data_IF_248389639602
#
_entry.id   IF_248389639602
#
_cell.length_a   1.000
_cell.length_b   1.000
_cell.length_c   1.000
_cell.angle_alpha   90.00
_cell.angle_beta   90.00
_cell.angle_gamma   90.00
#
_symmetry.space_group_name_H-M   'P 1'
#
loop_
_entity.id
_entity.type
_entity.pdbx_description
1 polymer ?
#
# COMPACT_ATOMS: atom_id res chain seq x y z
N UNK A 1 -10.98 7.13 11.29
CA UNK A 1 -11.47 5.80 10.45
C UNK A 1 -12.64 5.45 10.34
N UNK A 2 -13.80 6.35 10.49
CA UNK A 2 -15.59 5.58 10.31
C UNK A 2 -15.52 6.16 8.92
N UNK A 3 -14.88 7.39 8.09
CA UNK A 3 -15.49 7.56 7.06
C UNK A 3 -14.63 6.23 6.36
N UNK A 4 -13.56 5.65 6.20
CA UNK A 4 -13.04 4.58 5.83
C UNK A 4 -13.59 2.99 5.69
N UNK A 5 -14.30 3.13 7.16
CA UNK A 5 -15.23 1.56 7.01
C UNK A 5 -16.57 1.77 6.20
N UNK A 6 -17.47 3.25 5.88
CA UNK A 6 -17.95 3.77 5.42
C UNK A 6 -18.32 3.35 4.09
N UNK A 7 -17.05 3.97 3.44
CA UNK A 7 -16.24 3.79 1.88
C UNK A 7 -16.38 2.23 1.49
N UNK A 8 -15.44 1.73 2.61
CA UNK A 8 -15.32 0.29 2.35
C UNK A 8 -16.44 -0.17 2.24
N UNK A 9 -17.69 -0.12 3.23
CA UNK A 9 -18.99 -0.87 2.98
C UNK A 9 -19.71 -0.59 1.85
N UNK A 10 -19.55 0.63 1.55
CA UNK A 10 -20.46 0.77 0.27
C UNK A 10 -19.77 0.68 -1.03
N UNK A 11 -18.56 0.43 -1.26
CA UNK A 11 -18.10 -0.41 -1.89
C UNK A 11 -18.30 -2.08 -2.20
N UNK A 12 -18.54 -2.48 -0.76
CA UNK A 12 -19.05 -4.23 -0.68
C UNK A 12 -20.39 -3.75 -1.04
N UNK A 13 -21.46 -3.11 -1.00
CA UNK A 13 -22.57 -3.17 -1.48
C UNK A 13 -22.87 -2.85 -3.10
N UNK A 14 -21.61 -2.21 -3.77
CA UNK A 14 -21.93 -1.86 -5.08
C UNK A 14 -20.98 -2.48 -6.13
N UNK A 15 -20.38 -3.48 -5.47
CA UNK A 15 -19.20 -4.28 -6.12
C UNK A 15 -19.47 -5.83 -6.06
N UNK A 16 -20.61 -6.64 -6.31
CA UNK A 16 -20.91 -7.80 -6.27
C UNK A 16 -19.43 -8.64 -6.85
N UNK A 17 -18.96 -8.59 -7.71
CA UNK A 17 -17.90 -9.66 -8.61
C UNK A 17 -16.74 -9.77 -7.85
N UNK A 18 -16.06 -8.20 -6.70
CA UNK A 18 -15.16 -8.14 -6.38
C UNK A 18 -15.40 -8.76 -4.65
N UNK A 19 -16.72 -8.81 -4.33
CA UNK A 19 -17.75 -9.30 -3.27
C UNK A 19 -16.92 -11.22 -3.49
N UNK A 20 -17.70 -11.26 -4.60
CA UNK A 20 -17.35 -12.74 -4.84
C UNK A 20 -15.97 -13.37 -4.80
N UNK A 21 -15.11 -12.47 -5.51
CA UNK A 21 -13.65 -13.03 -5.59
C UNK A 21 -12.84 -13.28 -4.24
N UNK A 22 -13.52 -11.77 -3.19
CA UNK A 22 -13.07 -11.51 -1.65
C UNK A 22 -13.36 -13.09 -1.34
N UNK A 23 -14.57 -13.33 -1.26
CA UNK A 23 -15.01 -14.51 -0.28
C UNK A 23 -14.42 -16.05 -0.85
N UNK A 24 -14.31 -15.83 -2.32
CA UNK A 24 -13.36 -17.23 -2.71
C UNK A 24 -11.99 -17.40 -2.20
N UNK A 25 -11.33 -15.99 -2.08
CA UNK A 25 -9.80 -16.13 -1.66
C UNK A 25 -10.13 -16.61 0.10
N UNK A 26 -11.01 -15.85 0.83
CA UNK A 26 -10.91 -15.71 1.95
C UNK A 26 -10.95 -17.21 1.96
N UNK A 27 -12.07 -18.25 1.82
CA UNK A 27 -12.62 -19.34 1.95
C UNK A 27 -11.28 -20.13 1.65
N UNK A 28 -10.75 -19.95 0.54
CA UNK A 28 -9.29 -21.21 0.36
C UNK A 28 -8.30 -20.66 1.03
N UNK A 29 -8.25 -19.59 0.85
CA UNK A 29 -6.47 -19.33 2.01
C UNK A 29 -7.05 -19.38 3.73
N UNK A 30 -8.01 -19.21 4.25
CA UNK A 30 -8.36 -19.21 5.47
C UNK A 30 -9.69 -20.37 6.04
N UNK A 31 -9.77 -20.74 5.23
CA UNK A 31 -10.99 -22.08 5.57
C UNK A 31 -12.16 -21.59 5.99
N UNK A 32 -12.55 -20.37 5.82
CA UNK A 32 -13.74 -19.29 6.16
C UNK A 32 -15.14 -19.70 5.66
N UNK A 33 -16.13 -20.17 6.25
CA UNK A 33 -17.46 -20.63 5.43
C UNK A 33 -18.89 -19.46 6.06
N UNK A 34 -19.80 -19.79 5.86
CA UNK A 34 -20.96 -19.10 6.26
C UNK A 34 -20.95 -17.65 6.83
N UNK A 35 -21.29 -17.30 8.00
CA UNK A 35 -21.36 -15.97 8.57
C UNK A 35 -20.23 -15.72 9.45
N UNK A 36 -19.23 -16.26 9.03
CA UNK A 36 -17.42 -16.15 9.59
C UNK A 36 -16.76 -15.69 8.11
N UNK A 37 -17.23 -16.26 6.96
CA UNK A 37 -16.60 -15.57 5.68
C UNK A 37 -17.01 -14.56 5.39
N UNK A 38 -18.51 -14.43 6.04
CA UNK A 38 -19.03 -12.61 5.46
C UNK A 38 -18.96 -11.70 6.32
N UNK A 39 -18.31 -11.85 7.71
CA UNK A 39 -17.75 -11.07 8.24
C UNK A 39 -16.25 -10.74 7.97
N UNK A 40 -15.50 -11.94 7.60
CA UNK A 40 -14.40 -11.41 7.13
C UNK A 40 -13.98 -10.82 5.60
N UNK A 41 -15.21 -11.37 4.67
CA UNK A 41 -15.67 -10.11 3.48
C UNK A 41 -15.44 -8.49 3.53
N UNK A 42 -16.92 -8.54 4.95
CA UNK A 42 -16.84 -7.33 5.67
C UNK A 42 -15.93 -6.53 5.55
N UNK A 43 -15.05 -7.34 6.56
CA UNK A 43 -13.48 -6.50 7.36
C UNK A 43 -12.82 -6.42 6.36
N UNK A 44 -12.89 -7.22 5.33
CA UNK A 44 -11.52 -6.67 4.10
C UNK A 44 -12.05 -5.70 3.59
N UNK A 45 -13.18 -5.53 3.03
CA UNK A 45 -13.83 -4.25 2.17
C UNK A 45 -13.70 -2.74 3.07
N UNK A 46 -13.61 -2.58 4.31
CA UNK A 46 -13.54 -1.53 5.56
C UNK A 46 -12.06 -1.57 5.46
N UNK A 47 -11.22 -2.71 5.43
CA UNK A 47 -10.01 -2.08 5.20
C UNK A 47 -9.33 -1.72 3.90
N UNK A 48 -9.62 -2.16 2.99
CA UNK A 48 -9.79 -1.25 1.38
C UNK A 48 -10.35 -0.19 1.52
N UNK A 49 -11.31 0.45 2.15
CA UNK A 49 -11.68 2.06 2.05
C UNK A 49 -11.43 2.61 2.97
N UNK A 50 -10.34 1.94 4.29
CA UNK A 50 -9.21 2.66 5.19
C UNK A 50 -7.80 3.45 4.06
N UNK A 51 -7.64 1.68 3.27
CA UNK A 51 -6.28 2.36 2.29
C UNK A 51 -6.54 3.17 1.42
N UNK A 52 -7.65 3.59 0.98
CA UNK A 52 -7.89 4.71 0.21
C UNK A 52 -7.54 6.43 0.97
N UNK A 53 -7.51 6.31 2.34
CA UNK A 53 -7.37 7.67 3.19
C UNK A 53 -5.72 7.37 3.57
N UNK A 54 -5.51 6.01 3.77
CA UNK A 54 -3.81 5.75 3.86
C UNK A 54 -3.52 5.97 2.83
N UNK A 55 -3.49 5.99 1.70
CA UNK A 55 -2.89 6.36 0.13
C UNK A 55 -2.65 7.95 0.23
N UNK A 56 -4.38 8.37 0.24
CA UNK A 56 -3.74 9.40 0.42
C UNK A 56 -3.13 10.22 1.48
N UNK A 57 -3.00 9.92 2.31
CA UNK A 57 -2.33 10.32 3.04
C UNK A 57 -0.76 10.04 2.67
N UNK A 58 0.04 8.75 2.54
CA UNK A 58 1.13 8.60 1.59
C UNK A 58 1.63 9.75 0.74
N UNK A 59 0.34 10.29 0.08
CA UNK A 59 0.83 10.80 -1.56
C UNK A 59 0.74 12.28 -0.59
N UNK A 60 -0.23 12.81 0.09
CA UNK A 60 -0.08 14.70 0.19
C UNK A 60 -0.31 15.03 1.05
N UNK A 61 -0.24 14.39 2.34
CA UNK A 61 0.55 14.62 3.44
C UNK A 61 1.73 15.81 3.81
N UNK A 62 1.71 16.84 4.45
CA UNK A 62 2.91 17.46 4.95
C UNK A 62 3.59 16.43 5.94
N UNK A 63 5.43 16.22 5.27
CA UNK A 63 6.58 16.30 6.14
C UNK A 63 5.98 16.06 7.79
N UNK A 64 5.50 17.31 8.25
CA UNK A 64 5.10 17.19 9.63
C UNK A 64 4.47 16.65 10.08
N UNK A 65 3.37 16.65 9.40
CA UNK A 65 2.02 15.02 9.68
C UNK A 65 2.93 13.81 9.54
N UNK A 66 3.21 13.54 8.66
CA UNK A 66 3.88 12.18 8.39
C UNK A 66 4.99 11.91 9.78
N UNK A 67 6.09 13.09 10.50
CA UNK A 67 6.95 12.86 11.34
C UNK A 67 5.88 12.90 12.74
N UNK A 68 5.04 13.25 12.77
CA UNK A 68 4.24 12.88 13.74
C UNK A 68 3.42 11.42 13.66
N UNK A 69 3.90 10.67 12.86
CA UNK A 69 2.91 9.66 12.96
C UNK A 69 4.39 8.68 13.79
N UNK A 70 3.88 7.82 15.02
CA UNK A 70 4.89 7.36 15.75
C UNK A 70 4.90 5.95 14.96
N UNK A 71 6.04 6.03 14.21
CA UNK A 71 7.20 4.66 13.75
C UNK A 71 8.29 3.94 15.27
N UNK A 72 8.03 2.67 14.47
CA UNK A 72 9.20 2.01 15.51
C UNK A 72 9.60 1.26 14.23
N UNK A 73 11.35 1.63 14.21
CA UNK A 73 11.86 0.26 13.18
C UNK A 73 12.24 -0.93 14.12
N UNK A 74 11.93 -2.10 13.99
CA UNK A 74 12.34 -3.29 14.85
C UNK A 74 13.96 -3.95 14.14
N UNK A 75 14.76 -3.96 14.82
CA UNK A 75 16.02 -4.77 13.64
C UNK A 75 16.64 -3.90 12.78
N UNK A 76 15.90 -2.78 13.06
CA UNK A 76 17.43 -1.76 11.53
C UNK A 76 18.87 -2.16 11.15
N UNK A 77 19.29 -2.37 12.83
CA UNK A 77 20.44 -2.48 12.79
C UNK A 77 21.50 -3.61 11.80
N UNK A 78 20.13 -4.25 10.95
CA UNK A 78 20.54 -4.95 10.37
C UNK A 78 20.58 -4.48 8.62
N UNK A 79 20.21 -3.10 8.74
CA UNK A 79 20.45 -2.17 7.61
C UNK A 79 21.86 -1.55 7.99
N UNK A 80 22.11 -1.34 8.62
CA UNK A 80 22.75 -0.10 9.09
C UNK A 80 24.39 -0.29 8.98
N UNK A 81 24.99 -1.52 8.04
CA UNK A 81 25.97 -1.75 7.85
C UNK A 81 26.37 -2.56 6.55
N UNK A 82 25.03 -1.83 5.66
CA UNK A 82 24.74 -2.44 4.10
C UNK A 82 25.22 -1.23 3.47
N UNK A 83 27.18 -1.47 3.19
CA UNK A 83 27.74 -0.31 2.31
C UNK A 83 26.91 -0.24 0.97
N UNK A 84 26.46 -1.99 0.15
CA UNK A 84 26.00 -1.55 -0.74
C UNK A 84 24.98 -1.97 -1.20
N UNK A 85 23.90 -1.18 -0.24
CA UNK A 85 22.56 -1.03 -0.25
C UNK A 85 22.08 -2.26 -0.11
N UNK A 86 20.41 -2.42 0.13
CA UNK A 86 19.75 -3.90 0.50
C UNK A 86 18.24 -3.77 -0.51
N UNK A 87 17.82 -4.98 -1.26
CA UNK A 87 16.84 -5.75 -1.76
C UNK A 87 15.50 -5.31 -0.58
N UNK A 88 14.95 -4.74 -0.42
CA UNK A 88 13.52 -4.93 0.33
C UNK A 88 12.30 -5.89 -0.17
N UNK A 89 12.52 -6.70 0.23
CA UNK A 89 10.71 -7.30 -0.30
C UNK A 89 10.03 -7.09 0.87
N UNK A 90 8.59 -6.39 0.05
CA UNK A 90 7.52 -5.51 1.08
C UNK A 90 6.41 -6.14 0.55
N UNK A 91 5.31 -6.74 1.54
CA UNK A 91 4.37 -6.95 1.55
C UNK A 91 3.39 -6.18 0.80
N UNK A 92 2.58 -6.51 -0.39
CA UNK A 92 1.69 -5.57 -1.12
C UNK A 92 0.37 -5.73 0.07
N UNK A 93 0.48 -4.47 0.42
CA UNK A 93 -0.86 -3.99 1.37
C UNK A 93 -1.81 -2.97 0.88
N UNK A 94 -2.94 -2.81 1.64
CA UNK A 94 -4.00 -1.57 1.53
C UNK A 94 -2.83 0.01 1.62
N UNK A 95 -1.91 -0.12 2.57
CA UNK A 95 -1.87 0.98 3.67
C UNK A 95 -0.28 1.26 2.14
N UNK A 96 0.56 0.21 1.25
CA UNK A 96 1.41 0.06 1.12
C UNK A 96 2.11 1.21 0.81
N UNK A 97 1.78 2.16 0.32
CA UNK A 97 1.74 3.95 -0.19
C UNK A 97 2.20 4.66 1.19
N UNK A 98 1.34 4.69 1.83
CA UNK A 98 1.65 5.29 3.66
C UNK A 98 2.78 3.92 4.33
N UNK A 99 3.18 3.34 3.91
CA UNK A 99 4.19 2.58 4.52
C UNK A 99 5.28 3.25 3.82
N UNK A 100 5.76 3.12 2.51
CA UNK A 100 6.60 3.75 2.25
C UNK A 100 7.01 5.00 2.11
N UNK A 101 6.15 6.14 2.56
CA UNK A 101 6.45 7.21 2.91
C UNK A 101 6.95 7.02 4.64
N UNK A 102 6.26 6.61 5.07
CA UNK A 102 7.02 6.24 6.40
C UNK A 102 8.52 5.72 6.49
N UNK A 103 8.49 4.52 5.83
CA UNK A 103 10.43 3.87 5.76
C UNK A 103 11.29 5.13 4.46
N UNK A 104 10.93 5.76 3.98
CA UNK A 104 11.55 7.16 3.39
C UNK A 104 12.38 8.45 4.15
N UNK A 105 11.31 8.53 5.45
CA UNK A 105 12.24 8.86 6.51
C UNK A 105 13.18 8.42 7.32
N UNK A 106 13.77 7.33 6.99
CA UNK A 106 14.63 6.47 7.54
C UNK A 106 15.44 6.03 6.66
N UNK A 107 15.67 5.85 5.61
CA UNK A 107 16.31 5.22 3.90
C UNK A 107 16.19 5.91 2.58
N UNK A 108 17.13 6.09 2.27
CA UNK A 108 16.90 6.27 0.38
C UNK A 108 16.08 5.12 0.19
N UNK A 109 15.05 5.50 -1.05
CA UNK A 109 14.64 4.39 -1.62
C UNK A 109 14.29 4.44 -2.77
N UNK A 110 15.03 3.20 -3.54
CA UNK A 110 14.59 3.27 -5.02
C UNK A 110 13.11 2.24 -5.12
N UNK A 111 12.25 2.95 -6.06
CA UNK A 111 11.49 1.97 -5.90
C UNK A 111 11.39 1.38 -7.59
N UNK A 112 11.11 -0.02 -7.57
CA UNK A 112 10.27 -0.68 -9.01
C UNK A 112 8.56 -0.57 -9.44
N UNK A 113 8.10 -0.71 -10.06
CA UNK A 113 6.60 -0.56 -10.14
C UNK A 113 6.54 -0.83 -11.51
N UNK A 114 5.11 -1.60 -11.94
CA UNK A 114 4.50 -0.97 -12.98
C UNK A 114 3.62 -0.29 -13.68
N UNK A 115 3.79 0.14 -14.47
CA UNK A 115 2.46 1.74 -14.98
C UNK A 115 1.34 1.55 -14.98
N UNK A 116 0.20 2.01 -14.82
CA UNK A 116 -1.01 2.42 -14.36
C UNK A 116 -1.69 2.75 -15.31
N UNK A 117 -2.52 2.07 -15.98
CA UNK A 117 -3.39 1.79 -17.39
C UNK A 117 -4.03 3.15 -17.37
N UNK A 118 -4.32 3.70 -16.41
CA UNK A 118 -5.04 5.16 -16.39
C UNK A 118 -4.02 6.30 -16.37
N UNK A 119 -3.56 6.79 -17.48
CA UNK A 119 -2.79 7.72 -17.61
C UNK A 119 -2.50 8.42 -16.59
N UNK A 120 -3.56 9.21 -16.03
CA UNK A 120 -3.80 10.28 -15.09
C UNK A 120 -3.63 10.10 -13.74
N UNK A 121 -4.39 8.92 -13.33
CA UNK A 121 -3.68 7.76 -11.92
C UNK A 121 -2.27 7.78 -12.05
N UNK A 122 -1.85 7.18 -13.28
CA UNK A 122 -0.24 7.29 -13.23
C UNK A 122 0.43 8.51 -12.87
N UNK A 123 0.22 8.94 -13.50
CA UNK A 123 1.08 10.74 -13.66
C UNK A 123 0.63 11.27 -11.79
N UNK A 124 0.07 10.90 -11.02
CA UNK A 124 -0.84 11.19 -9.77
C UNK A 124 0.12 10.41 -9.01
N UNK A 125 0.31 9.12 -9.32
CA UNK A 125 0.95 8.85 -8.42
C UNK A 125 2.42 8.73 -8.60
N UNK A 126 3.29 8.38 -9.32
CA UNK A 126 4.85 9.17 -9.59
C UNK A 126 4.63 10.68 -9.00
N UNK A 127 3.97 11.46 -9.61
CA UNK A 127 4.18 12.73 -8.42
C UNK A 127 4.43 12.54 -7.56
N UNK A 128 3.47 12.26 -6.53
CA UNK A 128 3.33 11.97 -5.52
C UNK A 128 4.11 11.20 -5.22
N UNK A 129 5.08 10.33 -5.46
CA UNK A 129 6.52 9.74 -4.95
C UNK A 129 7.39 10.43 -5.13
N UNK A 130 7.75 11.16 -6.32
CA UNK A 130 8.52 12.04 -6.10
C UNK A 130 8.98 12.96 -5.02
N UNK A 131 8.42 13.15 -4.27
CA UNK A 131 8.71 13.77 -3.11
C UNK A 131 9.13 13.01 -1.87
N UNK A 132 9.04 11.57 -1.89
CA UNK A 132 9.64 10.92 -1.15
C UNK A 132 10.32 9.57 -1.60
N UNK A 133 10.55 9.22 -2.75
CA UNK A 133 11.50 8.41 -3.26
C UNK A 133 12.21 8.99 -4.34
N UNK A 134 13.56 8.54 -3.85
CA UNK A 134 14.61 9.22 -4.63
C UNK A 134 15.02 8.76 -6.56
N UNK A 135 14.61 7.72 -6.69
CA UNK A 135 14.08 7.44 -7.50
C UNK A 135 12.68 6.10 -7.81
N UNK A 136 12.04 6.63 -8.92
CA UNK A 136 10.39 5.39 -9.42
C UNK A 136 11.00 4.57 -10.84
N UNK A 137 11.33 3.81 -10.78
CA UNK A 137 11.75 2.68 -12.13
C UNK A 137 10.90 2.04 -12.63
N UNK A 138 10.40 2.11 -13.97
CA UNK A 138 9.22 1.42 -14.44
C UNK A 138 9.91 0.07 -14.65
N UNK A 139 9.05 -1.18 -14.29
CA UNK A 139 9.70 -2.33 -14.70
C UNK A 139 10.65 -2.55 -15.78
N UNK A 140 10.20 -1.79 -17.08
CA UNK A 140 10.75 -1.77 -18.08
C UNK A 140 12.09 -1.14 -18.54
N UNK A 141 12.25 -0.09 -17.02
CA UNK A 141 13.40 0.49 -17.08
C UNK A 141 14.58 -0.02 -16.17
N UNK A 142 14.07 -0.65 -15.00
CA UNK A 142 14.65 -1.57 -14.14
C UNK A 142 15.13 -2.62 -14.79
N UNK A 143 14.59 -3.12 -15.34
CA UNK A 143 15.31 -4.69 -16.39
C UNK A 143 16.32 -3.76 -17.01
N UNK A 144 16.50 -3.30 -17.57
CA UNK A 144 17.77 -2.56 -18.54
C UNK A 144 18.51 -1.83 -17.49
N UNK A 145 18.68 -1.86 -16.57
CA UNK A 145 19.52 -0.84 -15.43
C UNK A 145 20.30 -2.05 -14.71
N UNK A 146 19.87 -2.77 -14.98
CA UNK A 146 20.07 -4.07 -14.14
C UNK A 146 21.38 -5.11 -14.82
#
# INVERSE_FOLDING_TARGET
MRLGDSLGLLIHRVSPHRKEISAININRCLQKEGDELNQFVKSNFKAVGRGVFEMALGWWASDKKIKNIKTRLINNHLLENQNEGALLLIKHSTHLELDLRLLSQFFNLTGMYKSQSNAVLNYVMIKARDNYIEESLTNKEGLRAA
#
